data_IF_924307563564
#
_entry.id   IF_924307563564
#
_cell.length_a   1.000
_cell.length_b   1.000
_cell.length_c   1.000
_cell.angle_alpha   90.00
_cell.angle_beta   90.00
_cell.angle_gamma   90.00
#
_symmetry.space_group_name_H-M   'P 1'
#
loop_
_entity.id
_entity.type
_entity.pdbx_description
1 polymer ?
#
# COMPACT_ATOMS: atom_id res chain seq x y z
N UNK A 1 16.83 -32.73 -21.71
CA UNK A 1 15.29 -31.94 -22.50
C UNK A 1 15.14 -31.25 -21.47
N UNK A 2 15.44 -29.87 -21.88
CA UNK A 2 14.94 -28.22 -20.82
C UNK A 2 13.19 -28.21 -21.43
N UNK A 3 12.46 -28.14 -20.37
CA UNK A 3 10.93 -28.26 -20.71
C UNK A 3 10.70 -26.74 -20.59
N UNK A 4 10.31 -25.95 -21.78
CA UNK A 4 10.05 -24.21 -21.00
C UNK A 4 9.05 -24.20 -20.19
N UNK A 5 9.08 -22.55 -20.26
CA UNK A 5 8.90 -22.29 -18.65
C UNK A 5 7.31 -22.88 -18.34
N UNK A 6 7.20 -23.28 -17.48
CA UNK A 6 5.79 -23.67 -17.20
C UNK A 6 5.45 -22.21 -16.39
N UNK A 7 4.22 -21.99 -15.59
CA UNK A 7 3.87 -20.59 -15.34
C UNK A 7 4.38 -20.37 -13.89
N UNK A 8 4.77 -21.39 -13.25
CA UNK A 8 5.57 -21.46 -12.13
C UNK A 8 6.84 -21.69 -11.82
N UNK A 9 7.92 -21.37 -13.06
CA UNK A 9 9.43 -21.09 -13.13
C UNK A 9 9.88 -20.20 -12.64
N UNK A 10 11.08 -20.27 -11.66
CA UNK A 10 11.60 -19.62 -10.87
C UNK A 10 13.45 -20.11 -11.05
N UNK A 11 14.03 -19.19 -11.71
CA UNK A 11 15.15 -19.04 -12.30
C UNK A 11 16.52 -18.32 -11.36
N UNK A 12 17.47 -19.53 -10.63
CA UNK A 12 18.52 -19.12 -9.43
C UNK A 12 20.18 -19.31 -10.15
N UNK A 13 20.38 -17.86 -10.51
CA UNK A 13 21.68 -17.64 -10.45
C UNK A 13 22.58 -17.42 -9.84
N UNK A 14 23.93 -18.45 -9.77
CA UNK A 14 24.82 -17.48 -8.90
C UNK A 14 25.53 -16.74 -9.81
N UNK A 15 25.88 -15.31 -9.25
CA UNK A 15 26.46 -14.38 -9.67
C UNK A 15 27.75 -13.81 -9.58
N UNK A 16 28.42 -13.03 -10.20
CA UNK A 16 30.03 -12.84 -10.07
C UNK A 16 29.51 -11.30 -10.51
N UNK A 17 30.82 -10.69 -10.23
CA UNK A 17 30.88 -9.26 -10.87
C UNK A 17 32.49 -9.01 -10.59
N UNK A 18 32.89 -7.93 -11.60
CA UNK A 18 33.80 -7.13 -11.75
C UNK A 18 33.75 -5.42 -12.08
N UNK A 19 34.74 -5.47 -11.81
CA UNK A 19 35.19 -3.29 -12.14
C UNK A 19 35.36 -3.74 -13.26
N UNK A 20 34.72 -2.38 -14.70
CA UNK A 20 35.04 -2.46 -16.19
C UNK A 20 36.66 -2.69 -16.18
N UNK A 21 37.07 -3.52 -17.00
CA UNK A 21 38.31 -3.86 -17.22
C UNK A 21 39.41 -5.00 -16.82
N UNK A 22 38.84 -5.18 -15.41
CA UNK A 22 39.10 -5.87 -14.20
C UNK A 22 39.66 -7.49 -14.97
N UNK A 23 40.47 -8.29 -15.31
CA UNK A 23 40.45 -9.50 -15.04
C UNK A 23 39.95 -10.35 -14.60
N UNK A 24 39.82 -9.68 -13.12
CA UNK A 24 39.30 -10.79 -11.50
C UNK A 24 37.46 -10.82 -11.77
N UNK A 25 37.25 -11.67 -11.96
CA UNK A 25 35.56 -11.69 -11.06
C UNK A 25 35.82 -12.06 -9.91
N UNK A 26 34.65 -11.34 -9.23
CA UNK A 26 34.63 -11.85 -7.63
C UNK A 26 32.94 -12.16 -7.67
N UNK A 27 33.00 -13.30 -6.63
CA UNK A 27 31.41 -13.93 -6.52
C UNK A 27 30.32 -12.43 -5.76
N UNK A 28 29.16 -13.11 -6.19
CA UNK A 28 28.38 -11.48 -5.32
C UNK A 28 26.83 -12.63 -5.30
N UNK A 29 25.77 -11.57 -4.75
CA UNK A 29 24.66 -12.10 -4.45
C UNK A 29 24.20 -12.88 -5.10
N UNK A 30 23.48 -13.63 -5.03
CA UNK A 30 22.71 -14.92 -6.42
C UNK A 30 21.75 -13.76 -6.86
N UNK A 31 21.13 -14.10 -8.01
CA UNK A 31 19.79 -13.52 -8.62
C UNK A 31 18.76 -14.59 -8.84
N UNK A 32 17.82 -14.51 -7.84
CA UNK A 32 16.48 -14.99 -8.35
C UNK A 32 15.51 -14.07 -9.22
N UNK A 33 14.77 -15.21 -10.00
CA UNK A 33 14.12 -14.30 -11.22
C UNK A 33 13.11 -15.41 -11.51
N UNK A 34 11.68 -14.58 -11.42
CA UNK A 34 10.46 -15.21 -12.13
C UNK A 34 9.68 -14.03 -12.48
N UNK A 35 8.70 -14.33 -13.67
CA UNK A 35 8.01 -13.51 -14.47
C UNK A 35 7.24 -14.54 -14.68
N UNK A 36 5.91 -13.68 -14.36
CA UNK A 36 4.74 -14.28 -15.34
C UNK A 36 3.27 -13.19 -15.20
N UNK A 37 3.60 -12.66 -16.56
CA UNK A 37 2.64 -12.29 -16.80
C UNK A 37 1.78 -12.11 -17.95
N UNK A 38 1.28 -13.53 -17.80
CA UNK A 38 0.57 -14.07 -18.59
C UNK A 38 0.69 -14.42 -20.11
N UNK A 39 2.19 -14.18 -20.26
CA UNK A 39 2.64 -14.66 -21.49
C UNK A 39 3.46 -15.93 -21.40
N UNK A 40 4.21 -16.88 -22.24
CA UNK A 40 4.87 -18.04 -22.31
C UNK A 40 6.59 -17.58 -22.68
N UNK A 41 6.33 -16.54 -23.38
CA UNK A 41 8.07 -15.83 -23.39
C UNK A 41 8.98 -16.32 -22.45
N UNK A 42 10.51 -16.81 -22.95
CA UNK A 42 11.45 -16.67 -21.82
C UNK A 42 11.90 -15.17 -21.93
N UNK A 43 12.05 -14.59 -20.65
CA UNK A 43 12.71 -13.51 -20.08
C UNK A 43 14.28 -13.60 -21.39
N UNK A 44 14.47 -12.43 -21.90
CA UNK A 44 15.97 -12.16 -22.90
C UNK A 44 17.30 -11.10 -22.45
N UNK A 45 15.61 -10.14 -21.29
CA UNK A 45 16.55 -9.15 -20.59
C UNK A 45 15.68 -8.47 -19.77
N UNK A 46 16.40 -8.29 -18.40
CA UNK A 46 15.81 -7.73 -17.14
C UNK A 46 16.87 -6.94 -16.91
N UNK A 47 16.00 -5.52 -16.29
CA UNK A 47 16.89 -4.11 -15.77
C UNK A 47 15.55 -4.18 -14.41
N UNK A 48 16.23 -3.46 -13.48
CA UNK A 48 15.28 -3.11 -12.31
C UNK A 48 16.40 -1.67 -11.61
N UNK A 49 15.51 -1.06 -10.65
CA UNK A 49 15.91 0.14 -9.78
C UNK A 49 15.28 -0.29 -8.47
N UNK A 50 15.96 0.10 -7.59
CA UNK A 50 15.98 0.00 -6.37
C UNK A 50 15.80 1.81 -5.78
N UNK A 51 15.16 2.12 -4.83
CA UNK A 51 14.67 3.04 -4.02
C UNK A 51 15.81 3.49 -3.59
N UNK A 52 16.73 2.64 -3.09
CA UNK A 52 18.29 3.80 -2.57
C UNK A 52 19.17 4.11 -3.71
N UNK A 53 18.40 3.91 -5.16
CA UNK A 53 19.29 4.70 -6.57
C UNK A 53 20.58 3.57 -7.03
N UNK A 54 20.62 2.34 -6.42
CA UNK A 54 20.76 1.25 -7.16
C UNK A 54 20.02 0.58 -8.63
N UNK A 55 21.06 0.16 -9.63
CA UNK A 55 20.26 0.03 -10.38
C UNK A 55 21.30 -1.40 -11.74
N UNK A 56 20.41 -2.19 -11.98
CA UNK A 56 20.98 -3.10 -12.22
C UNK A 56 20.43 -3.64 -14.04
N UNK A 57 21.04 -4.33 -14.72
CA UNK A 57 20.33 -4.74 -16.22
C UNK A 57 21.04 -6.10 -16.73
N UNK A 58 20.35 -6.93 -16.93
CA UNK A 58 21.41 -8.57 -17.37
C UNK A 58 20.44 -8.71 -18.32
N UNK A 59 20.93 -9.35 -19.47
CA UNK A 59 20.39 -10.00 -20.86
C UNK A 59 20.89 -11.59 -20.15
N UNK A 60 19.70 -12.71 -20.67
CA UNK A 60 19.88 -13.76 -20.37
C UNK A 60 20.20 -15.01 -21.85
N UNK A 61 20.95 -15.45 -21.71
CA UNK A 61 21.17 -16.60 -23.06
C UNK A 61 19.73 -17.49 -23.04
N UNK A 62 19.71 -17.71 -24.43
CA UNK A 62 18.30 -18.02 -24.81
C UNK A 62 17.99 -19.58 -24.30
N UNK A 63 18.78 -20.26 -23.72
CA UNK A 63 18.67 -21.36 -23.13
C UNK A 63 18.47 -21.16 -21.49
N UNK A 64 18.63 -19.87 -20.98
CA UNK A 64 18.28 -19.32 -19.60
C UNK A 64 19.45 -20.27 -18.65
N UNK A 65 21.00 -20.55 -19.05
CA UNK A 65 21.97 -21.10 -18.94
C UNK A 65 22.93 -20.13 -17.95
N UNK A 66 22.66 -18.91 -18.59
CA UNK A 66 23.47 -18.09 -18.09
C UNK A 66 23.10 -17.00 -18.37
N UNK A 67 23.73 -15.84 -17.65
CA UNK A 67 23.07 -14.19 -17.81
C UNK A 67 24.38 -12.95 -18.15
N UNK A 68 24.42 -12.31 -18.21
CA UNK A 68 25.29 -11.05 -18.19
C UNK A 68 24.87 -9.70 -18.29
N UNK A 69 25.42 -8.70 -17.69
CA UNK A 69 24.86 -7.08 -18.08
C UNK A 69 25.87 -6.35 -16.87
N UNK A 70 25.69 -5.60 -16.33
CA UNK A 70 25.87 -4.60 -15.46
C UNK A 70 25.10 -4.30 -14.32
N UNK A 71 25.66 -3.52 -13.21
CA UNK A 71 24.83 -2.85 -11.71
C UNK A 71 25.91 -2.13 -10.65
N UNK A 72 25.18 -0.89 -10.53
CA UNK A 72 25.72 -0.26 -10.12
C UNK A 72 24.80 0.21 -8.85
N UNK A 73 25.57 -0.36 -7.43
CA UNK A 73 25.14 0.46 -6.18
C UNK A 73 25.10 2.05 -5.97
N UNK A 74 23.76 2.47 -4.96
CA UNK A 74 24.17 3.40 -4.62
C UNK A 74 25.63 4.18 -4.02
N UNK A 75 25.97 5.35 -4.92
CA UNK A 75 27.08 5.86 -4.77
C UNK A 75 28.52 5.22 -5.39
N UNK A 76 28.25 4.04 -5.93
CA UNK A 76 29.24 3.23 -6.32
C UNK A 76 29.31 3.24 -8.03
N UNK A 77 30.32 3.34 -8.45
CA UNK A 77 30.87 2.90 -9.94
C UNK A 77 29.96 1.57 -10.34
N UNK A 78 29.68 1.76 -11.47
CA UNK A 78 29.13 0.70 -12.47
C UNK A 78 30.23 -0.89 -12.48
N UNK A 79 29.42 -1.85 -12.51
CA UNK A 79 30.26 -3.03 -12.14
C UNK A 79 29.38 -4.46 -13.30
N UNK A 80 30.03 -4.49 -13.39
CA UNK A 80 29.87 -6.09 -15.13
C UNK A 80 29.43 -7.19 -14.40
N UNK A 81 28.35 -7.75 -14.19
CA UNK A 81 27.70 -8.84 -13.94
C UNK A 81 28.00 -10.37 -14.70
N UNK A 82 27.98 -11.46 -14.58
CA UNK A 82 27.82 -12.39 -14.97
C UNK A 82 27.17 -13.71 -14.23
N UNK A 83 26.56 -14.83 -14.49
CA UNK A 83 25.79 -15.62 -13.99
C UNK A 83 26.07 -16.66 -14.69
N UNK A 84 25.34 -17.50 -13.84
CA UNK A 84 25.44 -19.15 -14.21
C UNK A 84 24.47 -19.70 -13.59
N UNK A 85 23.29 -20.57 -13.89
CA UNK A 85 22.15 -21.18 -13.69
C UNK A 85 22.66 -22.00 -12.64
N UNK A 86 22.12 -22.06 -11.63
CA UNK A 86 22.20 -22.90 -10.41
C UNK A 86 20.95 -23.74 -10.11
N UNK A 87 20.00 -23.68 -10.35
CA UNK A 87 18.75 -24.97 -10.27
C UNK A 87 17.37 -23.86 -10.76
N UNK A 88 16.43 -24.38 -11.31
CA UNK A 88 14.97 -24.02 -11.51
C UNK A 88 14.05 -24.75 -10.84
N UNK A 89 13.23 -23.46 -10.05
CA UNK A 89 12.54 -23.72 -9.11
C UNK A 89 11.36 -24.19 -9.37
N UNK A 90 10.35 -25.04 -9.54
CA UNK A 90 8.67 -24.69 -9.56
C UNK A 90 8.23 -24.24 -8.47
N UNK A 91 7.63 -22.92 -8.82
CA UNK A 91 7.47 -22.44 -7.61
C UNK A 91 5.67 -22.84 -7.22
N UNK A 92 5.44 -23.61 -5.94
CA UNK A 92 4.24 -24.60 -5.80
C UNK A 92 3.58 -23.50 -4.75
N UNK A 93 2.48 -23.36 -5.85
CA UNK A 93 1.28 -22.55 -5.26
C UNK A 93 0.84 -21.91 -4.04
N UNK A 94 1.09 -21.39 -3.57
CA UNK A 94 1.47 -21.39 -1.88
C UNK A 94 2.35 -21.13 -1.56
N UNK A 95 3.70 -20.82 -1.43
CA UNK A 95 5.05 -20.75 -1.68
C UNK A 95 5.25 -19.24 -1.33
N UNK A 96 3.88 -18.42 -0.48
CA UNK A 96 4.18 -16.93 0.07
C UNK A 96 5.45 -16.95 1.28
N UNK A 97 6.51 -17.14 0.51
CA UNK A 97 8.03 -16.12 1.45
C UNK A 97 7.64 -15.11 0.82
N UNK A 98 8.26 -14.29 1.83
CA UNK A 98 8.69 -12.63 1.93
C UNK A 98 9.42 -12.56 0.60
N UNK A 99 8.88 -11.37 -0.37
CA UNK A 99 9.43 -10.85 -1.15
C UNK A 99 9.55 -10.96 -2.67
N UNK A 100 7.47 -11.93 -3.14
CA UNK A 100 7.50 -11.50 -4.27
C UNK A 100 6.76 -9.99 -4.57
N UNK A 101 6.26 -9.96 -5.99
CA UNK A 101 5.24 -8.69 -6.13
C UNK A 101 4.18 -9.92 -6.69
N UNK A 102 2.66 -9.34 -6.50
CA UNK A 102 1.64 -9.71 -6.68
C UNK A 102 0.57 -8.61 -6.77
N UNK A 103 0.02 -8.25 -8.49
CA UNK A 103 -0.94 -7.32 -8.87
C UNK A 103 -2.18 -8.00 -9.53
N UNK A 104 -3.79 -7.39 -9.15
CA UNK A 104 -4.30 -7.61 -10.17
C UNK A 104 -4.27 -6.59 -11.03
N UNK A 105 -4.06 -6.21 -12.70
CA UNK A 105 -3.90 -5.99 -13.25
C UNK A 105 -4.72 -5.48 -14.59
N UNK A 106 -4.59 -4.14 -15.06
CA UNK A 106 -5.53 -3.44 -16.13
C UNK A 106 -5.20 -3.03 -17.33
N UNK A 107 -5.38 -3.19 -18.59
CA UNK A 107 -4.75 -2.35 -19.36
C UNK A 107 -5.47 -0.83 -19.65
N UNK A 108 -5.05 0.28 -20.61
CA UNK A 108 -5.96 1.39 -20.60
C UNK A 108 -5.53 1.83 -22.21
N UNK A 109 -6.38 1.38 -23.22
CA UNK A 109 -6.07 1.84 -24.93
C UNK A 109 -7.36 2.87 -25.06
N UNK A 110 -6.69 4.33 -25.54
CA UNK A 110 -7.47 4.92 -26.14
C UNK A 110 -8.63 5.43 -24.99
N UNK A 111 -8.72 4.92 -23.89
CA UNK A 111 -9.29 5.85 -22.53
C UNK A 111 -10.58 4.57 -22.21
N UNK A 112 -10.07 3.59 -22.79
CA UNK A 112 -10.33 1.95 -22.74
C UNK A 112 -10.20 1.46 -21.51
N UNK A 113 -10.55 1.11 -20.48
CA UNK A 113 -9.74 0.49 -19.11
C UNK A 113 -10.39 -1.37 -19.53
N UNK A 114 -9.65 -2.12 -19.19
CA UNK A 114 -9.81 -3.64 -19.84
C UNK A 114 -8.97 -4.54 -18.47
N UNK A 115 -9.75 -5.12 -17.86
CA UNK A 115 -8.76 -6.49 -17.10
C UNK A 115 -7.77 -7.34 -17.64
N UNK A 116 -6.52 -7.26 -17.53
CA UNK A 116 -5.53 -7.86 -17.80
C UNK A 116 -4.81 -9.23 -17.48
N UNK A 117 -5.25 -9.45 -16.19
CA UNK A 117 -5.24 -10.52 -15.51
C UNK A 117 -4.34 -10.58 -14.79
N UNK A 118 -3.39 -11.13 -14.28
CA UNK A 118 -2.68 -11.01 -12.98
C UNK A 118 -1.16 -11.18 -13.31
N UNK A 119 -0.24 -10.10 -13.12
CA UNK A 119 1.07 -10.28 -12.52
C UNK A 119 1.76 -10.93 -11.65
N UNK A 120 2.60 -11.77 -11.91
CA UNK A 120 3.66 -12.09 -10.34
C UNK A 120 4.91 -12.05 -11.07
N UNK A 121 5.74 -11.18 -10.36
CA UNK A 121 7.33 -11.95 -10.47
C UNK A 121 8.09 -11.36 -9.20
N UNK A 122 9.16 -11.35 -9.08
CA UNK A 122 10.05 -11.77 -8.10
C UNK A 122 11.89 -11.49 -8.70
N UNK A 123 12.55 -10.05 -8.29
CA UNK A 123 13.56 -10.30 -8.84
C UNK A 123 14.59 -10.01 -7.09
N UNK A 124 15.12 -10.89 -6.89
CA UNK A 124 16.35 -10.72 -5.52
C UNK A 124 17.17 -10.67 -5.85
N UNK A 125 18.17 -9.69 -5.95
CA UNK A 125 19.91 -9.32 -6.12
C UNK A 125 20.73 -9.48 -4.95
N UNK A 126 19.99 -10.15 -4.14
CA UNK A 126 20.71 -10.11 -2.17
C UNK A 126 20.58 -8.75 -1.53
N UNK A 127 19.92 -7.47 -2.45
CA UNK A 127 19.62 -6.38 -1.26
C UNK A 127 18.06 -6.71 -0.77
N UNK A 128 18.07 -5.76 0.00
CA UNK A 128 16.92 -5.48 1.22
C UNK A 128 16.25 -4.35 0.85
N UNK A 129 16.59 -3.21 0.03
CA UNK A 129 16.19 -2.40 -0.68
C UNK A 129 14.86 -2.62 -1.72
N UNK A 130 13.68 -1.83 -1.35
CA UNK A 130 12.81 -2.06 -2.71
C UNK A 130 12.90 -1.92 -3.90
N UNK A 131 12.48 -2.56 -4.58
CA UNK A 131 12.60 -1.91 -6.41
C UNK A 131 11.69 -0.81 -5.91
N UNK A 132 12.28 0.46 -7.51
CA UNK A 132 11.14 1.29 -7.97
C UNK A 132 10.23 1.11 -9.03
N UNK A 133 11.59 0.63 -10.05
CA UNK A 133 10.99 -0.15 -11.21
C UNK A 133 11.82 -1.02 -11.76
N UNK A 134 11.28 -1.63 -12.63
CA UNK A 134 11.38 -2.91 -13.14
C UNK A 134 10.67 -2.94 -14.74
N UNK A 135 11.87 -3.08 -16.01
CA UNK A 135 11.46 -3.64 -17.11
C UNK A 135 12.41 -4.70 -17.69
N UNK A 136 11.36 -5.84 -18.49
CA UNK A 136 12.04 -6.79 -18.63
C UNK A 136 11.35 -7.14 -20.29
N UNK A 137 11.97 -7.69 -21.06
CA UNK A 137 11.22 -8.32 -22.57
C UNK A 137 11.60 -9.79 -22.54
N UNK A 138 10.50 -10.35 -23.66
CA UNK A 138 10.93 -11.92 -23.71
C UNK A 138 11.44 -12.19 -24.68
N UNK A 139 12.01 -13.43 -25.30
CA UNK A 139 11.96 -14.08 -26.57
C UNK A 139 10.88 -13.75 -28.02
N UNK A 140 9.65 -13.93 -27.86
CA UNK A 140 8.75 -13.58 -28.56
C UNK A 140 8.21 -12.02 -28.71
N UNK A 141 9.34 -11.09 -28.37
CA UNK A 141 8.98 -9.64 -28.16
C UNK A 141 8.23 -9.01 -27.87
N UNK A 142 7.40 -9.27 -26.87
CA UNK A 142 6.35 -8.92 -25.64
C UNK A 142 7.96 -8.08 -24.68
N UNK A 143 6.81 -6.92 -23.81
CA UNK A 143 8.04 -6.24 -23.46
C UNK A 143 7.30 -5.80 -22.27
N UNK A 144 7.22 -5.42 -21.09
CA UNK A 144 6.93 -4.62 -20.04
C UNK A 144 7.85 -3.53 -19.37
N UNK A 145 7.22 -2.19 -18.87
CA UNK A 145 7.91 -1.27 -18.34
C UNK A 145 7.15 -0.60 -16.98
N UNK A 146 7.29 -1.29 -15.64
CA UNK A 146 6.85 -0.64 -14.54
C UNK A 146 7.33 0.23 -13.59
N UNK A 147 6.82 1.28 -13.37
CA UNK A 147 7.19 2.46 -12.15
C UNK A 147 6.34 1.76 -11.02
N UNK A 148 6.92 0.81 -9.92
CA UNK A 148 6.46 0.59 -8.75
C UNK A 148 6.28 1.98 -7.66
N UNK A 149 5.26 1.57 -7.33
CA UNK A 149 4.32 2.87 -6.11
C UNK A 149 5.28 1.59 -5.21
N UNK A 150 5.93 2.19 -4.12
CA UNK A 150 6.50 1.80 -2.52
C UNK A 150 6.20 0.52 -2.00
N UNK A 151 6.70 -0.55 -1.43
CA UNK A 151 5.84 -1.50 -0.90
C UNK A 151 6.59 -1.95 0.86
N UNK A 152 7.14 -0.95 1.12
CA UNK A 152 7.73 -0.91 2.21
C UNK A 152 6.66 -2.12 3.65
N UNK A 153 7.24 -2.60 3.71
CA UNK A 153 6.45 -4.35 4.58
C UNK A 153 6.16 -3.68 6.43
N UNK A 154 5.58 -2.56 6.23
CA UNK A 154 4.82 -2.01 7.22
C UNK A 154 3.54 -1.12 6.62
N UNK A 155 2.36 -1.64 6.38
CA UNK A 155 1.11 -0.59 5.76
C UNK A 155 1.22 1.09 5.77
N UNK A 156 1.63 1.89 5.11
CA UNK A 156 1.36 3.17 5.17
C UNK A 156 2.41 3.94 5.00
N UNK A 157 3.10 4.48 3.59
CA UNK A 157 3.62 5.48 3.29
C UNK A 157 3.11 6.98 4.12
N UNK A 158 4.53 7.03 5.10
CA UNK A 158 3.87 8.62 5.53
C UNK A 158 4.23 9.48 4.40
N UNK A 159 3.17 10.08 4.01
CA UNK A 159 3.48 11.14 3.53
C UNK A 159 4.10 13.02 3.86
N UNK A 160 4.50 13.10 4.86
CA UNK A 160 5.69 14.22 5.74
C UNK A 160 6.25 14.33 4.57
N UNK A 161 7.17 13.84 3.61
CA UNK A 161 8.05 14.37 2.85
C UNK A 161 7.31 14.43 1.24
N UNK A 162 5.81 14.56 1.26
CA UNK A 162 4.75 15.20 0.30
C UNK A 162 4.24 16.40 0.57
N UNK A 163 4.66 17.12 1.74
CA UNK A 163 3.53 18.13 3.19
C UNK A 163 4.29 19.46 2.42
N UNK A 164 3.62 20.09 1.75
CA UNK A 164 4.05 21.43 0.92
C UNK A 164 4.20 22.46 2.03
N UNK A 165 2.23 22.88 2.74
CA UNK A 165 1.76 23.94 3.12
C UNK A 165 1.14 23.86 4.11
N UNK A 166 1.63 23.99 5.68
CA UNK A 166 0.22 23.99 6.28
C UNK A 166 -0.07 25.26 6.84
N UNK A 167 -1.40 25.33 7.03
CA UNK A 167 -2.17 26.68 7.19
C UNK A 167 -3.30 26.46 8.57
N UNK A 168 -3.21 27.48 9.82
CA UNK A 168 -4.34 27.39 10.71
C UNK A 168 -5.40 28.42 10.54
N UNK A 169 -6.12 28.06 11.29
CA UNK A 169 -7.30 29.37 11.64
C UNK A 169 -6.61 30.23 13.01
N UNK A 170 -6.11 29.19 13.91
CA UNK A 170 -5.44 30.27 14.41
C UNK A 170 -4.13 29.35 15.21
N UNK A 171 -3.00 30.57 15.44
CA UNK A 171 -2.13 29.92 16.18
C UNK A 171 -1.19 30.95 16.88
N UNK A 172 0.53 30.52 17.59
CA UNK A 172 0.71 31.56 18.27
C UNK A 172 1.74 31.64 18.07
N UNK A 173 2.35 32.60 16.80
CA UNK A 173 3.28 33.19 16.07
C UNK A 173 4.74 33.42 16.99
N UNK A 174 4.47 34.58 18.14
CA UNK A 174 5.67 35.19 18.88
C UNK A 174 5.75 33.91 19.90
N UNK A 175 5.28 32.65 20.07
CA UNK A 175 6.26 31.60 20.50
C UNK A 175 6.74 30.71 19.87
N UNK A 176 6.63 30.68 18.34
CA UNK A 176 6.92 30.11 17.36
C UNK A 176 6.29 28.54 17.00
N UNK A 177 5.22 28.88 18.03
CA UNK A 177 3.77 27.37 17.98
C UNK A 177 2.78 27.88 16.90
N UNK A 178 3.76 26.90 15.63
CA UNK A 178 2.79 27.24 14.04
C UNK A 178 2.30 26.40 13.83
N UNK A 179 1.44 26.43 13.11
CA UNK A 179 1.26 25.08 12.17
C UNK A 179 1.90 24.54 11.78
N UNK A 180 3.55 25.10 10.25
CA UNK A 180 4.05 23.86 10.05
C UNK A 180 5.03 22.75 10.91
N UNK A 181 5.09 23.19 12.58
CA UNK A 181 5.83 22.22 13.41
C UNK A 181 4.71 21.03 13.31
N UNK A 182 3.52 20.94 12.82
CA UNK A 182 2.96 19.54 12.86
C UNK A 182 3.66 18.55 11.66
N UNK A 183 4.32 19.48 11.05
CA UNK A 183 4.78 18.27 9.68
C UNK A 183 5.97 18.18 9.76
N UNK A 184 7.05 19.32 10.17
CA UNK A 184 8.24 19.39 10.65
C UNK A 184 8.92 18.34 11.26
N UNK A 185 10.37 17.62 11.54
CA UNK A 185 11.10 16.92 12.07
C UNK A 185 11.22 17.75 13.46
N UNK A 186 10.86 18.42 13.57
CA UNK A 186 10.66 19.49 15.20
C UNK A 186 10.07 19.35 16.54
N UNK A 187 10.66 19.29 17.52
CA UNK A 187 10.38 19.15 18.80
C UNK A 187 9.19 20.08 19.02
N UNK A 188 9.10 21.15 18.29
CA UNK A 188 7.92 21.93 18.68
C UNK A 188 6.39 21.55 18.18
N UNK A 189 5.33 22.31 18.93
CA UNK A 189 4.02 22.27 18.71
C UNK A 189 3.53 23.32 18.07
N UNK A 190 2.31 22.86 17.43
CA UNK A 190 1.30 23.97 17.34
C UNK A 190 0.49 24.10 18.54
N UNK A 191 0.05 25.42 18.86
CA UNK A 191 -0.71 26.08 19.84
C UNK A 191 -2.10 26.77 19.00
N UNK A 192 -3.32 26.74 19.28
CA UNK A 192 -4.31 27.88 19.12
C UNK A 192 -4.98 28.51 20.48
N UNK A 193 -4.85 29.37 20.83
CA UNK A 193 -5.56 30.52 21.66
C UNK A 193 -7.36 30.19 21.38
N UNK A 194 -7.83 29.20 20.93
CA UNK A 194 -9.32 28.30 20.90
C UNK A 194 -9.69 27.22 20.81
N UNK A 195 -10.58 26.94 21.37
CA UNK A 195 -11.30 25.57 21.71
C UNK A 195 -11.33 24.74 20.50
N UNK A 196 -11.43 25.36 19.72
CA UNK A 196 -12.10 24.73 18.23
C UNK A 196 -10.86 25.63 17.09
N UNK A 197 -10.55 24.98 16.26
CA UNK A 197 -10.03 25.35 15.00
C UNK A 197 -9.78 24.33 13.87
N UNK A 198 -9.73 24.66 12.51
CA UNK A 198 -9.03 23.86 11.31
C UNK A 198 -7.87 24.14 11.26
N UNK A 199 -6.86 22.78 10.58
CA UNK A 199 -6.06 22.81 10.35
C UNK A 199 -6.29 22.49 8.86
N UNK A 200 -5.64 22.99 7.80
CA UNK A 200 -5.73 22.67 6.37
C UNK A 200 -4.28 22.51 6.10
N UNK A 201 -3.64 21.30 5.03
CA UNK A 201 -2.62 20.70 4.58
C UNK A 201 -2.98 20.92 3.28
N UNK A 202 -1.61 21.13 2.41
CA UNK A 202 -1.47 20.85 1.31
C UNK A 202 -0.19 19.59 0.25
N UNK A 203 -0.44 19.04 0.05
CA UNK A 203 0.18 17.75 -0.53
C UNK A 203 0.77 18.47 -2.03
N UNK A 204 2.41 18.24 -2.42
CA UNK A 204 3.15 18.54 -3.62
C UNK A 204 1.97 17.82 -4.69
N UNK A 205 1.36 16.72 -4.53
CA UNK A 205 0.99 15.99 -5.46
C UNK A 205 -0.55 15.60 -5.21
N UNK A 206 -1.60 15.27 -5.44
CA UNK A 206 -2.67 13.91 -5.50
C UNK A 206 -2.64 13.07 -4.79
N UNK A 207 -2.72 12.36 -3.71
CA UNK A 207 -2.76 11.19 -3.36
C UNK A 207 -3.87 10.18 -2.36
N UNK A 208 -4.03 9.33 -2.73
CA UNK A 208 -5.15 8.33 -2.01
C UNK A 208 -4.71 8.46 -0.15
N UNK A 209 -5.11 9.33 0.50
CA UNK A 209 -5.18 8.83 2.03
C UNK A 209 -6.37 8.06 2.30
N UNK A 210 -5.75 7.50 3.01
CA UNK A 210 -6.58 6.10 4.36
C UNK A 210 -6.33 5.91 5.77
N UNK A 211 -5.30 6.85 6.52
CA UNK A 211 -5.40 6.79 7.40
C UNK A 211 -4.39 8.22 8.23
N UNK A 212 -4.74 7.84 9.33
CA UNK A 212 -3.82 9.70 9.54
C UNK A 212 -3.37 8.93 10.91
N UNK A 213 -2.75 10.14 11.68
CA UNK A 213 -2.02 9.78 13.25
C UNK A 213 -1.87 11.41 13.93
N UNK A 214 -2.62 11.27 14.99
CA UNK A 214 -2.33 12.93 15.60
C UNK A 214 -1.90 12.48 17.04
N UNK A 215 -0.18 13.25 17.14
CA UNK A 215 0.37 13.05 18.32
C UNK A 215 -0.13 13.99 19.32
N UNK A 216 -0.43 14.09 20.26
CA UNK A 216 -0.46 14.69 21.66
C UNK A 216 0.79 15.68 22.06
N UNK A 217 0.52 17.05 22.57
CA UNK A 217 1.60 17.59 22.80
C UNK A 217 2.23 17.26 24.23
N UNK A 218 3.17 18.10 24.55
CA UNK A 218 4.36 18.00 25.77
C UNK A 218 3.74 18.60 27.20
N UNK A 219 2.53 19.52 27.14
CA UNK A 219 2.26 20.24 28.80
C UNK A 219 0.88 19.37 29.20
N UNK A 220 -0.40 19.89 28.32
CA UNK A 220 -1.50 19.99 28.83
C UNK A 220 -2.78 19.53 28.53
N UNK A 221 -3.04 17.88 28.34
CA UNK A 221 -3.96 17.15 27.98
C UNK A 221 -5.45 17.99 27.78
N UNK A 222 -5.43 18.88 28.70
CA UNK A 222 -7.19 19.20 28.64
C UNK A 222 -7.19 20.06 26.97
N UNK A 223 -5.68 20.72 26.79
CA UNK A 223 -6.00 21.35 25.37
C UNK A 223 -5.76 20.39 24.11
N UNK A 224 -5.78 19.03 24.46
CA UNK A 224 -5.79 18.20 22.90
C UNK A 224 -7.32 17.57 22.60
N UNK A 225 -6.81 17.91 21.08
CA UNK A 225 -8.26 17.76 20.49
C UNK A 225 -8.73 16.16 21.11
N UNK A 226 -10.43 16.45 21.11
CA UNK A 226 -11.53 15.63 21.83
C UNK A 226 -12.16 14.94 20.76
N UNK A 227 -12.44 16.05 19.99
CA UNK A 227 -13.83 15.94 18.56
C UNK A 227 -13.31 16.25 17.57
N UNK A 228 -13.29 16.07 15.99
CA UNK A 228 -12.79 16.72 14.77
C UNK A 228 -13.30 15.54 13.50
N UNK A 229 -13.36 16.80 12.58
CA UNK A 229 -13.84 16.02 11.02
C UNK A 229 -12.46 15.93 10.03
N UNK A 230 -12.33 14.89 9.40
CA UNK A 230 -11.07 15.38 8.77
C UNK A 230 -12.07 15.22 7.20
N UNK A 231 -11.75 16.09 6.15
CA UNK A 231 -11.92 15.99 4.73
C UNK A 231 -10.62 16.17 3.89
N UNK A 232 -11.21 15.75 2.88
CA UNK A 232 -10.17 15.59 1.23
C UNK A 232 -11.08 16.45 0.45
N UNK A 233 -10.23 17.50 -0.53
CA UNK A 233 -10.18 18.28 -1.79
C UNK A 233 -9.08 17.70 -2.77
N UNK A 234 -9.80 17.78 -3.96
CA UNK A 234 -9.16 17.55 -4.77
C UNK A 234 -9.25 19.08 -5.85
N UNK A 235 -9.73 19.93 -5.46
CA UNK A 235 -10.55 21.28 -6.42
C UNK A 235 -10.16 22.16 -5.90
N UNK A 236 -10.20 21.94 -4.32
CA UNK A 236 -9.66 23.38 -3.21
C UNK A 236 -11.50 23.73 -2.74
N UNK A 237 -11.96 23.55 -3.38
CA UNK A 237 -13.22 24.13 -3.41
C UNK A 237 -14.88 23.30 -3.23
N UNK A 238 -14.73 21.81 -3.24
CA UNK A 238 -15.16 20.56 -2.95
C UNK A 238 -14.45 19.94 -1.82
N UNK A 239 -15.52 19.72 -0.59
CA UNK A 239 -14.70 19.44 0.79
C UNK A 239 -15.48 17.72 0.74
N UNK A 240 -14.82 16.46 0.69
CA UNK A 240 -15.67 15.62 1.14
C UNK A 240 -14.79 15.00 2.34
N UNK A 241 -16.00 14.37 3.30
CA UNK A 241 -15.77 14.32 4.95
C UNK A 241 -15.05 12.54 4.42
N UNK A 242 -13.93 12.29 5.46
CA UNK A 242 -12.86 11.59 5.14
C UNK A 242 -13.19 10.74 6.59
N UNK A 243 -12.87 11.21 7.65
CA UNK A 243 -13.32 10.72 8.96
C UNK A 243 -13.95 11.59 9.95
N UNK A 244 -14.96 11.36 10.66
CA UNK A 244 -14.83 12.07 12.15
C UNK A 244 -15.11 11.29 13.17
N UNK A 245 -14.72 12.13 14.47
CA UNK A 245 -14.42 11.46 15.84
C UNK A 245 -14.90 12.47 16.61
N UNK A 246 -15.01 11.43 17.63
CA UNK A 246 -15.53 12.26 18.97
C UNK A 246 -15.63 11.57 20.52
N UNK A 247 -15.26 12.14 21.63
CA UNK A 247 -14.66 11.55 23.06
C UNK A 247 -13.17 10.81 22.63
N UNK A 248 -12.43 11.38 21.76
CA UNK A 248 -11.27 10.90 22.09
C UNK A 248 -10.14 11.58 23.24
N UNK A 249 -9.23 10.88 23.55
CA UNK A 249 -8.29 10.98 24.88
C UNK A 249 -7.07 10.58 23.99
N UNK A 250 -5.80 10.93 25.15
CA UNK A 250 -4.13 10.74 24.91
C UNK A 250 -4.04 10.39 26.33
N UNK A 251 -3.81 9.12 26.56
CA UNK A 251 -3.54 8.73 27.64
C UNK A 251 -2.16 9.20 28.46
N UNK A 252 -1.00 9.49 27.52
CA UNK A 252 -0.01 9.96 27.85
C UNK A 252 0.60 10.90 26.70
N UNK A 253 2.05 12.09 26.94
CA UNK A 253 2.08 13.05 26.35
C UNK A 253 3.01 12.50 25.07
N UNK A 254 3.25 13.03 23.82
CA UNK A 254 3.68 12.55 22.81
C UNK A 254 3.07 10.81 22.53
N UNK A 255 1.90 10.97 23.05
CA UNK A 255 1.51 9.70 22.60
C UNK A 255 0.85 9.78 20.79
N UNK A 256 1.20 9.32 19.95
CA UNK A 256 0.39 9.02 18.70
C UNK A 256 -0.35 8.15 18.42
N UNK A 257 -1.64 8.41 18.47
CA UNK A 257 -2.79 7.51 17.61
C UNK A 257 -2.97 7.90 16.55
N UNK A 258 -3.72 6.58 16.20
CA UNK A 258 -3.59 6.26 14.57
C UNK A 258 -5.23 5.96 14.06
N UNK A 259 -5.63 6.56 12.94
CA UNK A 259 -7.28 6.63 12.97
C UNK A 259 -7.30 6.16 11.38
N UNK A 260 -8.52 5.41 11.25
CA UNK A 260 -8.84 5.29 9.58
C UNK A 260 -9.82 6.46 9.14
N UNK A 261 -9.51 6.41 7.60
CA UNK A 261 -10.29 7.17 6.81
C UNK A 261 -11.34 6.76 5.79
N UNK A 262 -12.06 7.20 5.29
CA UNK A 262 -12.64 6.54 4.32
C UNK A 262 -11.83 7.28 2.97
N UNK A 263 -11.79 5.95 1.92
CA UNK A 263 -11.38 6.15 0.74
C UNK A 263 -12.30 6.28 -0.29
N UNK A 264 -11.92 7.71 -0.71
CA UNK A 264 -12.94 8.53 -1.77
C UNK A 264 -12.14 9.05 -2.71
N UNK A 265 -10.47 8.64 -3.15
CA UNK A 265 -9.71 8.83 -4.20
C UNK A 265 -8.77 9.79 -3.88
N UNK A 266 -7.41 10.43 -4.82
CA UNK A 266 -6.80 11.39 -4.95
C UNK A 266 -7.16 12.49 -4.35
N UNK A 267 -6.50 13.43 -3.24
CA UNK A 267 -6.61 14.43 -3.05
C UNK A 267 -5.33 15.27 -2.64
N UNK A 268 -5.44 16.63 -2.47
CA UNK A 268 -3.81 17.56 -2.72
C UNK A 268 -4.15 18.32 -1.66
N UNK A 269 -5.54 18.12 -0.95
CA UNK A 269 -6.20 19.03 0.10
C UNK A 269 -6.39 18.12 0.94
N UNK A 270 -6.12 17.92 2.24
CA UNK A 270 -6.75 17.94 3.67
C UNK A 270 -7.18 18.60 4.75
N UNK A 271 -7.84 19.16 5.09
CA UNK A 271 -8.37 19.67 6.52
C UNK A 271 -9.03 19.12 7.65
N UNK A 272 -8.53 19.45 8.78
CA UNK A 272 -8.78 18.89 10.02
C UNK A 272 -9.65 19.62 10.68
N UNK A 273 -10.85 19.68 10.67
CA UNK A 273 -11.55 20.70 11.73
C UNK A 273 -11.86 20.20 13.06
N UNK A 274 -11.11 20.70 14.30
CA UNK A 274 -11.34 20.35 15.27
C UNK A 274 -12.53 21.03 16.13
N UNK A 275 -13.00 20.03 16.55
CA UNK A 275 -14.44 20.71 17.37
C UNK A 275 -14.84 20.49 18.40
N UNK A 276 -13.95 20.07 18.92
CA UNK A 276 -13.33 20.39 20.81
C UNK A 276 -12.15 19.48 21.43
N UNK A 277 -12.12 19.89 22.69
CA UNK A 277 -10.91 19.70 23.32
C UNK A 277 -11.78 18.76 24.58
N UNK A 278 -10.71 18.62 25.17
CA UNK A 278 -11.24 18.04 27.13
C UNK A 278 -11.57 19.21 27.67
N UNK A 279 -11.96 20.23 27.43
CA UNK A 279 -12.36 21.46 28.13
C UNK A 279 -11.37 22.76 28.62
N UNK A 280 -10.13 22.53 27.90
CA UNK A 280 -9.65 23.95 27.86
C UNK A 280 -10.26 25.02 26.60
N UNK A 281 -9.57 26.58 27.27
CA UNK A 281 -10.05 27.24 25.90
C UNK A 281 -9.26 27.38 24.60
N UNK A 282 -8.19 26.56 24.96
CA UNK A 282 -6.92 26.10 23.90
C UNK A 282 -6.54 25.54 23.07
N UNK A 283 -6.26 24.84 22.04
CA UNK A 283 -5.58 24.00 21.49
C UNK A 283 -4.76 23.47 21.59
N UNK A 284 -4.15 22.02 21.31
CA UNK A 284 -2.68 21.92 20.61
C UNK A 284 -2.10 20.86 20.26
N UNK A 285 -1.53 20.49 19.40
CA UNK A 285 -1.00 19.44 18.91
C UNK A 285 0.82 19.45 18.43
N UNK A 286 1.24 18.33 19.19
CA UNK A 286 3.32 18.09 18.16
C UNK A 286 2.82 17.64 16.50
N UNK A 287 2.24 16.42 16.25
CA UNK A 287 2.04 16.41 14.75
C UNK A 287 0.52 15.68 14.45
N UNK A 288 0.60 15.93 12.87
CA UNK A 288 -0.58 15.23 12.18
C UNK A 288 0.20 14.92 11.07
N UNK A 289 0.45 13.61 10.94
CA UNK A 289 0.81 12.32 9.44
C UNK A 289 -0.39 12.00 8.84
N UNK A 290 -0.42 12.37 7.75
CA UNK A 290 -1.48 11.66 6.77
C UNK A 290 -0.60 10.32 6.12
N UNK A 291 -1.51 8.97 6.03
CA UNK A 291 -0.76 7.64 5.87
C UNK A 291 -1.75 7.72 4.64
N UNK A 292 -0.99 6.54 3.17
CA UNK A 292 -1.45 6.78 2.23
C UNK A 292 -1.88 4.83 2.40
N UNK A 293 -2.87 4.28 2.30
CA UNK A 293 -3.36 2.75 1.78
C UNK A 293 -1.75 2.61 0.91
N UNK A 294 -0.96 1.56 0.85
CA UNK A 294 -0.02 1.37 0.02
C UNK A 294 -0.65 -0.14 -0.11
N UNK A 295 -2.01 0.08 -1.40
CA UNK A 295 -2.19 -0.50 -2.14
C UNK A 295 -0.83 -0.88 -2.75
N UNK A 296 0.15 -1.53 -2.90
CA UNK A 296 1.57 -1.41 -3.59
C UNK A 296 0.82 -1.52 -5.14
N UNK A 297 1.40 -0.90 -5.94
CA UNK A 297 0.85 -0.84 -7.76
C UNK A 297 2.55 -0.43 -8.34
N UNK A 298 1.55 -0.43 -9.19
CA UNK A 298 2.57 0.49 -10.76
C UNK A 298 1.63 0.53 -11.52
N UNK A 299 2.69 1.80 -12.28
CA UNK A 299 1.68 2.23 -13.73
C UNK A 299 3.18 1.82 -14.85
N UNK A 300 2.72 1.65 -15.89
CA UNK A 300 3.91 1.00 -16.36
C UNK A 300 3.14 1.18 -18.24
N UNK A 301 3.64 0.28 -18.86
CA UNK A 301 3.83 0.28 -19.95
C UNK A 301 3.65 -1.48 -20.47
N UNK A 302 2.72 -2.09 -21.28
CA UNK A 302 3.11 -3.38 -21.55
C UNK A 302 2.84 -2.93 -23.83
N UNK A 303 3.81 -3.85 -23.56
CA UNK A 303 3.70 -4.54 -25.57
C UNK A 303 3.23 -5.61 -25.89
N UNK A 304 3.03 -6.00 -26.23
CA UNK A 304 2.93 -7.45 -26.75
C UNK A 304 3.22 -7.63 -28.55
N UNK A 305 4.27 -8.79 -28.70
CA UNK A 305 4.74 -8.49 -29.73
C UNK A 305 3.97 -8.12 -31.23
N UNK A 306 4.32 -7.18 -31.79
CA UNK A 306 3.70 -6.85 -33.20
C UNK A 306 2.58 -5.66 -32.79
N UNK A 307 2.91 -5.47 -31.42
CA UNK A 307 1.50 -3.88 -31.23
C UNK A 307 2.09 -2.90 -30.50
N UNK A 308 1.85 -1.71 -30.68
CA UNK A 308 1.73 -0.65 -29.98
C UNK A 308 1.83 -0.37 -28.54
N UNK A 309 2.56 -0.40 -27.85
CA UNK A 309 2.56 -0.31 -26.27
C UNK A 309 1.30 -0.10 -25.59
N UNK A 310 0.57 -0.54 -24.56
CA UNK A 310 -0.68 0.54 -23.87
C UNK A 310 0.18 0.45 -22.63
N UNK A 311 -0.86 1.24 -21.88
CA UNK A 311 -0.59 1.92 -20.67
C UNK A 311 -0.97 0.76 -19.28
N UNK A 312 -0.33 0.45 -18.77
CA UNK A 312 -0.39 -0.83 -18.18
C UNK A 312 -0.63 -0.32 -16.53
N UNK A 313 -1.60 -0.67 -15.66
CA UNK A 313 -1.83 -0.54 -14.39
C UNK A 313 -1.88 -1.68 -13.44
N UNK A 314 -1.48 -1.73 -12.10
CA UNK A 314 -1.46 -2.79 -11.17
C UNK A 314 -2.11 -2.16 -10.33
N UNK A 315 -2.81 -3.16 -9.01
CA UNK A 315 -3.07 -2.83 -7.70
C UNK A 315 -2.01 -4.23 -6.85
N UNK A 316 -1.87 -4.50 -5.81
CA UNK A 316 -0.86 -5.02 -5.00
C UNK A 316 -1.80 -6.07 -4.39
N UNK A 317 -2.07 -7.31 -4.43
CA UNK A 317 -2.45 -8.42 -4.01
C UNK A 317 -1.91 -8.31 -2.11
N UNK A 318 -2.78 -7.54 -1.40
CA UNK A 318 -2.34 -8.06 0.58
C UNK A 318 -3.02 -9.27 0.36
N UNK A 319 -1.81 -10.23 0.79
CA UNK A 319 -2.75 -11.71 1.50
C UNK A 319 -3.48 -11.26 2.91
N UNK A 320 -4.53 -10.85 2.98
CA UNK A 320 -5.50 -10.45 3.75
C UNK A 320 -5.80 -12.41 4.70
N UNK A 321 -5.62 -12.85 5.58
CA UNK A 321 -6.10 -13.78 6.43
C UNK A 321 -7.46 -13.48 6.79
N UNK A 322 -8.03 -14.80 5.82
CA UNK A 322 -10.01 -14.03 6.51
C UNK A 322 -9.81 -13.34 7.97
N UNK A 323 -10.27 -12.16 8.56
CA UNK A 323 -10.62 -12.13 9.53
C UNK A 323 -11.69 -13.16 10.19
N UNK A 324 -11.47 -14.25 10.70
CA UNK A 324 -12.73 -14.37 11.32
C UNK A 324 -13.51 -13.45 12.54
N UNK A 325 -14.45 -13.63 12.12
CA UNK A 325 -15.34 -11.39 12.88
C UNK A 325 -15.84 -12.83 14.14
N UNK A 326 -15.79 -11.83 15.45
CA UNK A 326 -16.31 -13.16 16.54
C UNK A 326 -17.21 -13.61 16.10
N UNK A 327 -17.34 -15.24 17.18
CA UNK A 327 -18.13 -16.21 16.15
C UNK A 327 -19.61 -15.69 16.86
N UNK A 328 -20.51 -15.88 16.04
CA UNK A 328 -22.06 -15.70 16.67
C UNK A 328 -22.21 -16.31 17.78
N UNK A 329 -22.89 -16.02 18.81
CA UNK A 329 -22.95 -16.70 19.83
C UNK A 329 -24.38 -17.84 19.53
N UNK A 330 -23.94 -18.59 19.70
CA UNK A 330 -24.74 -20.24 18.98
C UNK A 330 -26.25 -19.64 19.72
N UNK A 331 -27.08 -19.87 18.83
CA UNK A 331 -28.58 -19.75 19.60
C UNK A 331 -28.82 -20.55 20.53
N UNK A 332 -29.22 -20.41 21.30
CA UNK A 332 -29.75 -21.60 22.21
C UNK A 332 -31.21 -22.21 21.30
N UNK A 333 -31.02 -23.36 20.71
CA UNK A 333 -32.56 -24.22 20.89
C UNK A 333 -33.52 -23.99 21.16
N UNK A 334 -34.43 -23.02 20.80
CA UNK A 334 -36.05 -23.60 20.96
C UNK A 334 -36.50 -25.07 21.20
N UNK A 335 -37.27 -25.51 22.18
CA UNK A 335 -37.58 -27.07 22.02
C UNK A 335 -38.33 -27.33 20.86
N UNK A 336 -38.01 -28.52 20.16
CA UNK A 336 -39.02 -28.73 19.30
C UNK A 336 -40.24 -29.44 20.15
N UNK A 337 -41.50 -28.88 20.36
CA UNK A 337 -42.79 -29.98 20.60
C UNK A 337 -42.93 -30.27 19.03
N UNK A 338 -43.31 -31.65 19.01
CA UNK A 338 -43.86 -32.59 17.75
C UNK A 338 -45.11 -32.80 18.15
N UNK A 339 -46.02 -31.96 16.79
CA UNK A 339 -47.37 -32.56 17.23
C UNK A 339 -48.18 -33.55 16.89
N UNK A 340 -48.73 -34.42 17.18
CA UNK A 340 -49.37 -35.67 17.28
C UNK A 340 -50.62 -35.55 16.46
N UNK A 341 -51.16 -36.29 15.53
CA UNK A 341 -52.08 -36.66 14.81
C UNK A 341 -53.29 -36.57 15.72
N UNK A 342 -53.96 -35.73 15.35
CA UNK A 342 -55.32 -34.98 15.34
C UNK A 342 -56.40 -36.07 14.82
N UNK A 343 -57.25 -36.84 15.64
CA UNK A 343 -58.35 -37.97 14.90
C UNK A 343 -59.37 -37.74 16.23
N UNK A 344 -60.73 -37.22 15.25
CA UNK A 344 -62.04 -37.70 16.27
C UNK A 344 -62.93 -36.01 17.11
N UNK A 345 -63.29 -35.46 16.64
CA UNK A 345 -64.78 -35.60 17.12
C UNK A 345 -64.92 -35.47 18.66
N UNK A 346 -66.15 -34.88 19.40
CA UNK A 346 -66.93 -34.06 18.95
C UNK A 346 -67.30 -33.48 20.26
N UNK A 347 -68.26 -32.30 20.49
CA UNK A 347 -69.36 -32.03 20.80
C UNK A 347 -69.37 -30.55 21.08
N UNK A 348 -70.51 -29.72 21.33
CA UNK A 348 -70.60 -28.60 21.09
C UNK A 348 -70.75 -27.92 22.51
N UNK A 349 -70.61 -26.76 22.36
CA UNK A 349 -71.69 -25.84 23.16
C UNK A 349 -72.08 -24.53 23.57
N UNK A 350 -71.97 -23.49 23.36
CA UNK A 350 -72.36 -22.27 24.42
C UNK A 350 -70.90 -21.49 25.44
N UNK A 351 -71.23 -20.35 25.70
CA UNK A 351 -72.18 -18.80 24.87
C UNK A 351 -71.00 -18.22 25.66
N UNK A 352 -70.94 -17.16 24.81
CA UNK A 352 -71.72 -15.64 24.90
C UNK A 352 -70.95 -14.90 26.27
N UNK A 353 -70.07 -13.68 25.88
CA UNK A 353 -70.53 -11.89 26.51
C UNK A 353 -69.83 -11.90 27.58
N UNK A 354 -69.07 -10.53 27.52
CA UNK A 354 -68.10 -9.79 28.27
C UNK A 354 -69.49 -9.30 28.96
N UNK A 355 -69.19 -8.58 30.16
CA UNK A 355 -69.28 -7.34 31.06
C UNK A 355 -68.57 -7.06 32.29
N UNK A 356 -67.65 -6.16 32.40
CA UNK A 356 -67.75 -4.47 32.96
C UNK A 356 -66.34 -4.09 32.93
#
# INVERSE_FOLDING_TARGET
MYSGPTESSMFAFRMWRRVPDSARWRPTSRLLVHVNDGVSGMPAHLSWGTEDGGQSSVGFAANMESCYGHGRRPGRHVVELRGELDHQVRYARGAEGPGGYEFDTEVEDSGDRRPAGRLRFRIDDGGQTPLQWVSWGDDAGNGVSLTLRSTRPSGSADLGGLMGTVRASAEFRDAGEVAQNLVDPSPHKWFAPHDRAWLEFRLAEPVTVDRYVLTSANDAPDRDPAAWTLRGSADGHTWRTLDTRSGQSFAKRHQSRTYQAAVLGPCDRLRLDITGNNGSPHLQLEAVRFLADGSGGFVGLRRRAGQAPVTYHGVRRTSHPPHRGPARPASAGAPTTSPVMKQFATDRSSRTVRDL
#
